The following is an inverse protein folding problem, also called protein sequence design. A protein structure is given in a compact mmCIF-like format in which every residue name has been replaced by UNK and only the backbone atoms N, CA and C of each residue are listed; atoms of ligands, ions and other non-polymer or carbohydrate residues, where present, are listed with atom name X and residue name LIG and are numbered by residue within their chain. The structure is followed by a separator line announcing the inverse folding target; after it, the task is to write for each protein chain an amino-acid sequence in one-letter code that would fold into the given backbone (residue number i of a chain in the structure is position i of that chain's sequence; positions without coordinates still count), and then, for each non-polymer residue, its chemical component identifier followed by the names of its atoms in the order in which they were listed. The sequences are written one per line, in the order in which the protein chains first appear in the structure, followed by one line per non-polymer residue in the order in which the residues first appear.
data_IF_522375789775
#
_entry.id   IF_522375789775
#
_cell.length_a   1.000
_cell.length_b   1.000
_cell.length_c   1.000
_cell.angle_alpha   90.00
_cell.angle_beta   90.00
_cell.angle_gamma   90.00
#
_symmetry.space_group_name_H-M   'P 1'
#
loop_
_entity.id
_entity.type
_entity.pdbx_description
1 polymer ?
#
# COMPACT_ATOMS: atom_id res chain seq x y z
N UNK A 1 -10.53 7.87 21.09
CA UNK A 1 -8.79 7.36 20.87
C UNK A 1 -8.05 8.96 21.77
N UNK A 2 -7.76 9.73 20.39
CA UNK A 2 -7.72 11.04 21.13
C UNK A 2 -8.28 11.90 22.55
N UNK A 3 -9.68 11.69 22.62
CA UNK A 3 -10.26 11.94 23.93
C UNK A 3 -9.64 11.64 24.89
N UNK A 4 -9.37 10.05 25.21
CA UNK A 4 -9.11 8.94 25.96
C UNK A 4 -7.44 9.39 26.49
N UNK A 5 -7.04 9.78 25.07
CA UNK A 5 -5.28 9.95 25.47
C UNK A 5 -5.20 11.57 26.07
N UNK A 6 -6.19 12.22 26.61
CA UNK A 6 -5.72 13.74 26.58
C UNK A 6 -5.52 14.71 25.27
N UNK A 7 -5.34 14.31 24.08
CA UNK A 7 -5.08 14.78 23.11
C UNK A 7 -6.20 15.67 22.06
N UNK A 8 -7.08 15.39 22.63
CA UNK A 8 -8.21 15.61 21.45
C UNK A 8 -8.33 17.24 20.95
N UNK A 9 -7.85 18.43 21.90
CA UNK A 9 -7.47 19.48 21.48
C UNK A 9 -6.11 19.69 20.69
N UNK A 10 -5.43 18.98 20.81
CA UNK A 10 -3.97 19.15 19.95
C UNK A 10 -4.26 18.68 18.66
N UNK A 11 -4.96 17.31 18.53
CA UNK A 11 -6.13 17.05 17.41
C UNK A 11 -6.19 18.16 16.42
N UNK A 12 -7.20 18.58 16.94
CA UNK A 12 -7.92 19.73 16.42
C UNK A 12 -7.32 20.78 15.97
N UNK A 13 -6.67 21.38 17.23
CA UNK A 13 -5.11 22.59 16.24
C UNK A 13 -4.54 22.49 15.03
N UNK A 14 -3.88 20.59 15.40
CA UNK A 14 -2.98 20.16 13.84
C UNK A 14 -3.90 20.53 12.96
N UNK A 15 -5.15 20.54 12.40
CA UNK A 15 -6.23 21.13 11.29
C UNK A 15 -6.05 19.93 10.34
N UNK A 16 -5.57 18.90 10.58
CA UNK A 16 -5.11 17.82 9.31
C UNK A 16 -5.75 15.90 10.02
N UNK A 17 -6.32 15.90 9.09
CA UNK A 17 -7.07 14.64 9.47
C UNK A 17 -6.26 13.44 9.12
N UNK A 18 -5.08 13.55 8.60
CA UNK A 18 -4.03 12.26 7.85
C UNK A 18 -3.51 12.24 9.45
N UNK A 19 -3.62 11.03 10.31
CA UNK A 19 -2.89 10.52 11.45
C UNK A 19 -1.44 10.38 11.01
N UNK A 20 -0.15 10.56 11.98
CA UNK A 20 0.84 9.93 11.91
C UNK A 20 0.94 8.62 11.66
N UNK A 21 1.42 7.94 11.26
CA UNK A 21 1.92 6.53 11.02
C UNK A 21 2.01 5.90 12.49
N UNK A 22 2.95 6.67 13.28
CA UNK A 22 2.82 5.72 15.01
C UNK A 22 1.69 6.00 15.81
N UNK A 23 1.00 7.06 15.53
CA UNK A 23 -0.17 7.63 16.11
C UNK A 23 -1.33 6.75 15.30
N UNK A 24 -1.28 6.29 14.48
CA UNK A 24 -2.75 5.40 13.71
C UNK A 24 -2.18 3.58 14.41
N UNK A 25 -1.19 3.78 14.32
CA UNK A 25 -0.61 2.25 14.75
C UNK A 25 -0.97 1.64 16.35
N UNK A 26 -0.76 3.15 17.36
CA UNK A 26 -1.13 3.06 18.93
C UNK A 26 -2.74 3.24 18.43
N UNK A 27 -3.36 3.73 17.99
CA UNK A 27 -5.23 4.02 17.23
C UNK A 27 -5.24 2.04 17.44
N UNK A 28 -4.60 1.36 16.64
CA UNK A 28 -4.77 0.26 16.22
C UNK A 28 -4.81 -0.79 17.59
N UNK A 29 -3.41 -0.27 18.17
CA UNK A 29 -3.52 -1.09 19.27
C UNK A 29 -4.28 -0.93 20.22
N UNK A 30 -4.75 0.22 20.51
CA UNK A 30 -5.93 0.66 21.31
C UNK A 30 -7.09 -0.07 21.25
N UNK A 31 -7.17 -0.05 19.63
CA UNK A 31 -8.29 -0.74 19.54
C UNK A 31 -9.00 -2.31 19.73
N UNK A 32 -7.34 -2.82 19.20
CA UNK A 32 -7.49 -4.39 19.25
C UNK A 32 -7.47 -4.61 21.29
N UNK A 33 -7.01 -3.60 22.23
CA UNK A 33 -6.84 -3.89 23.60
C UNK A 33 -8.54 -3.92 24.12
N UNK A 34 -9.20 -3.27 23.46
CA UNK A 34 -10.84 -3.22 23.75
C UNK A 34 -11.43 -4.59 23.54
N UNK A 35 -11.11 -4.92 22.17
CA UNK A 35 -11.98 -6.16 21.65
C UNK A 35 -11.36 -7.51 22.20
N UNK A 36 -12.66 -8.44 23.23
CA UNK A 36 -11.75 -9.77 23.86
C UNK A 36 -12.58 -10.81 22.67
N UNK A 37 -12.61 -10.91 21.55
CA UNK A 37 -12.74 -11.61 19.98
C UNK A 37 -11.65 -11.81 19.58
N UNK A 38 -10.36 -10.86 19.64
CA UNK A 38 -9.31 -11.21 19.04
C UNK A 38 -8.27 -12.17 19.23
N UNK A 39 -7.94 -12.77 18.30
CA UNK A 39 -7.28 -14.31 18.77
C UNK A 39 -5.86 -13.63 17.59
N UNK A 40 -4.60 -13.89 18.62
CA UNK A 40 -3.52 -13.12 18.15
C UNK A 40 -2.83 -14.70 17.77
N UNK A 41 -1.69 -14.63 16.54
CA UNK A 41 -0.53 -15.95 16.09
C UNK A 41 -1.77 -16.44 15.38
N UNK A 42 -2.87 -16.18 15.38
CA UNK A 42 -3.51 -17.21 14.49
C UNK A 42 -4.00 -17.16 12.85
N UNK A 43 -3.73 -18.09 12.18
CA UNK A 43 -3.51 -18.08 11.23
C UNK A 43 -4.50 -19.44 9.84
N UNK A 44 -5.48 -18.50 9.39
CA UNK A 44 -6.60 -18.82 8.66
C UNK A 44 -5.89 -19.59 7.37
N UNK A 45 -6.12 -20.86 7.17
CA UNK A 45 -5.47 -21.67 6.31
C UNK A 45 -6.18 -22.46 5.26
N UNK A 46 -7.64 -22.98 5.77
CA UNK A 46 -8.77 -22.75 4.50
C UNK A 46 -9.90 -22.40 5.23
N UNK A 47 -10.97 -22.02 4.02
CA UNK A 47 -12.56 -22.04 4.06
C UNK A 47 -12.70 -22.79 3.13
N UNK A 48 -14.07 -23.34 4.30
CA UNK A 48 -14.92 -24.61 2.91
C UNK A 48 -16.49 -24.13 3.62
N UNK A 49 -17.19 -24.34 2.44
CA UNK A 49 -18.37 -24.51 2.77
C UNK A 49 -18.86 -26.04 3.61
N UNK A 50 -19.75 -26.06 4.81
CA UNK A 50 -20.20 -27.90 4.72
C UNK A 50 -21.21 -27.06 5.20
N UNK A 51 -22.50 -27.47 4.68
CA UNK A 51 -23.86 -27.73 4.64
C UNK A 51 -24.12 -25.83 4.04
N UNK A 52 -25.34 -25.02 5.40
CA UNK A 52 -25.18 -23.75 5.71
C UNK A 52 -23.83 -22.83 6.24
N UNK A 53 -22.92 -23.53 6.73
CA UNK A 53 -22.01 -22.76 7.21
C UNK A 53 -20.45 -23.45 6.67
N UNK A 54 -19.64 -21.87 7.16
CA UNK A 54 -18.71 -21.99 6.48
C UNK A 54 -17.79 -22.65 7.66
N UNK A 55 -17.07 -23.82 7.71
CA UNK A 55 -15.73 -24.13 7.76
C UNK A 55 -14.28 -23.60 8.05
N UNK A 56 -14.31 -22.73 8.61
CA UNK A 56 -12.39 -22.19 9.23
C UNK A 56 -11.45 -22.91 9.93
N UNK A 57 -10.65 -23.64 8.96
CA UNK A 57 -9.36 -24.61 9.49
C UNK A 57 -8.46 -23.09 9.82
N UNK A 58 -8.05 -22.68 10.82
CA UNK A 58 -7.20 -22.47 11.65
C UNK A 58 -5.71 -22.71 12.53
N UNK A 59 -4.54 -22.38 12.16
CA UNK A 59 -3.77 -22.76 13.06
C UNK A 59 -3.33 -21.45 14.03
N UNK A 60 -3.63 -22.24 15.16
CA UNK A 60 -3.43 -21.06 16.53
C UNK A 60 -1.89 -21.67 17.44
N UNK A 61 -1.86 -20.44 18.11
CA UNK A 61 -0.36 -20.39 18.62
C UNK A 61 0.00 -21.92 19.13
N UNK A 62 -1.25 -22.90 19.51
CA UNK A 62 -1.02 -23.97 20.35
C UNK A 62 -1.41 -25.19 19.63
N UNK A 63 -1.77 -24.82 18.78
CA UNK A 63 -3.10 -25.95 17.95
C UNK A 63 -4.07 -25.89 16.94
N UNK A 64 -3.97 -26.42 15.85
CA UNK A 64 -5.23 -26.31 14.71
C UNK A 64 -6.58 -26.75 15.02
N UNK A 65 -7.18 -25.77 14.93
CA UNK A 65 -8.65 -25.91 15.10
C UNK A 65 -9.65 -25.87 14.15
N UNK A 66 -10.92 -25.93 13.94
CA UNK A 66 -11.88 -25.53 13.33
C UNK A 66 -12.75 -25.35 13.76
N UNK A 67 -13.23 -24.04 13.49
CA UNK A 67 -14.66 -22.99 13.50
C UNK A 67 -15.51 -23.07 12.45
N UNK A 68 -16.76 -23.44 12.75
CA UNK A 68 -18.13 -22.97 11.87
C UNK A 68 -18.68 -21.77 11.94
N UNK A 69 -18.60 -21.48 11.15
CA UNK A 69 -19.47 -20.02 11.02
C UNK A 69 -20.35 -19.68 10.12
N UNK A 70 -21.40 -18.78 10.06
CA UNK A 70 -22.72 -18.74 9.46
C UNK A 70 -21.85 -17.59 8.68
N UNK A 71 -21.09 -16.58 8.93
CA UNK A 71 -20.66 -15.30 8.23
C UNK A 71 -18.97 -15.67 7.96
N UNK A 72 -18.38 -15.24 7.25
CA UNK A 72 -17.14 -14.94 7.05
C UNK A 72 -16.83 -13.59 6.52
N UNK A 73 -16.06 -12.77 6.96
CA UNK A 73 -15.77 -11.41 6.47
C UNK A 73 -13.88 -11.26 6.28
N UNK A 74 -13.44 -11.24 4.74
CA UNK A 74 -11.91 -11.24 4.37
C UNK A 74 -11.38 -10.56 4.74
N UNK A 75 -10.49 -9.52 5.38
CA UNK A 75 -9.97 -8.18 5.49
C UNK A 75 -8.17 -8.60 5.59
N UNK A 76 -7.91 -9.48 4.69
CA UNK A 76 -6.29 -9.41 4.24
C UNK A 76 -5.40 -8.33 3.71
N UNK A 77 -6.21 -7.34 3.31
CA UNK A 77 -5.34 -6.40 2.98
C UNK A 77 -4.54 -6.51 1.54
N UNK A 78 -3.46 -6.04 1.52
CA UNK A 78 -2.22 -6.15 0.31
C UNK A 78 -0.99 -6.83 0.97
N UNK A 79 -0.12 -6.89 0.29
CA UNK A 79 1.28 -7.95 0.24
C UNK A 79 2.03 -6.66 -0.64
N UNK A 80 3.22 -6.87 -0.24
CA UNK A 80 4.62 -6.01 -0.50
C UNK A 80 4.48 -6.76 -1.94
N UNK A 81 4.58 -5.31 -3.26
CA UNK A 81 4.98 -6.34 -4.65
C UNK A 81 6.20 -6.10 -4.65
N UNK A 82 6.98 -6.90 -5.59
CA UNK A 82 8.20 -6.22 -6.38
C UNK A 82 7.86 -6.96 -7.80
N UNK A 83 8.79 -5.62 -8.66
CA UNK A 83 8.44 -6.69 -10.24
C UNK A 83 8.96 -7.48 -10.69
N UNK A 84 8.89 -7.97 -11.30
CA UNK A 84 9.61 -9.15 -11.99
C UNK A 84 10.94 -9.66 -12.39
N UNK A 85 11.25 -8.01 -13.20
CA UNK A 85 12.52 -7.56 -13.14
C UNK A 85 13.56 -7.39 -12.40
N UNK A 86 12.80 -7.22 -10.69
CA UNK A 86 13.68 -6.88 -9.77
C UNK A 86 13.53 -7.62 -8.67
N UNK A 87 13.27 -9.20 -8.94
CA UNK A 87 12.35 -10.07 -8.03
C UNK A 87 13.59 -10.70 -7.30
N UNK A 88 14.80 -11.08 -8.04
CA UNK A 88 16.21 -11.51 -7.51
C UNK A 88 16.65 -10.83 -6.91
N UNK A 89 16.43 -9.30 -6.70
CA UNK A 89 17.01 -8.16 -5.91
C UNK A 89 17.51 -8.81 -4.41
N UNK A 90 16.51 -8.93 -3.94
CA UNK A 90 16.68 -9.57 -2.56
C UNK A 90 17.67 -11.11 -1.93
N UNK A 91 17.79 -11.51 -2.75
CA UNK A 91 18.85 -12.65 -3.26
C UNK A 91 19.90 -12.06 -3.50
N UNK A 92 20.15 -11.51 -4.32
CA UNK A 92 21.54 -10.75 -4.51
C UNK A 92 22.08 -9.97 -3.75
N UNK A 93 21.91 -9.66 -2.70
CA UNK A 93 22.55 -8.41 -1.58
C UNK A 93 20.97 -7.64 -1.00
N UNK A 94 21.74 -6.19 -0.73
CA UNK A 94 20.73 -5.78 0.38
C UNK A 94 20.07 -4.70 -0.41
N UNK A 95 18.56 -5.42 -0.66
CA UNK A 95 17.75 -5.01 -1.52
C UNK A 95 16.56 -5.31 -0.96
N UNK A 96 15.55 -4.44 -0.04
CA UNK A 96 14.71 -4.10 0.95
C UNK A 96 13.27 -3.62 0.54
N UNK A 97 11.94 -4.39 0.65
CA UNK A 97 10.70 -3.60 -0.19
C UNK A 97 10.73 -2.36 1.12
N UNK A 98 10.12 -1.07 0.65
CA UNK A 98 9.60 -0.28 1.42
C UNK A 98 9.09 -0.72 3.01
N UNK A 99 7.97 -1.46 3.17
CA UNK A 99 7.61 -2.22 4.59
C UNK A 99 8.48 -2.35 4.84
N UNK A 100 9.95 -3.45 4.98
CA UNK A 100 10.75 -3.10 6.14
C UNK A 100 11.96 -2.24 6.22
N UNK A 101 11.81 -0.75 5.39
CA UNK A 101 12.56 0.10 5.41
C UNK A 101 12.96 0.29 6.73
N UNK A 102 12.75 0.71 7.84
CA UNK A 102 13.05 0.98 8.80
C UNK A 102 13.76 0.15 9.98
N UNK A 103 13.82 -1.34 9.67
CA UNK A 103 14.33 -1.98 10.33
C UNK A 103 15.85 -2.31 10.00
N UNK A 104 16.38 -1.83 8.09
CA UNK A 104 17.31 -1.38 7.76
C UNK A 104 17.93 -0.57 7.56
N UNK A 105 17.68 0.75 8.27
CA UNK A 105 17.53 2.66 7.64
C UNK A 105 19.35 2.13 7.83
N UNK A 106 20.20 2.05 9.09
CA UNK A 106 20.94 1.95 9.19
C UNK A 106 22.18 1.40 8.40
N UNK A 107 21.71 0.05 8.33
CA UNK A 107 22.68 -0.67 7.36
C UNK A 107 22.63 -0.15 5.69
N UNK A 108 21.46 0.23 5.35
CA UNK A 108 21.21 1.18 3.97
C UNK A 108 22.23 2.35 4.27
N UNK A 109 22.13 3.46 5.08
CA UNK A 109 22.93 4.57 5.03
C UNK A 109 24.67 4.16 4.89
N UNK A 110 24.94 3.19 5.76
CA UNK A 110 26.37 1.93 6.08
C UNK A 110 26.97 1.84 4.42
N UNK A 111 26.18 2.00 3.38
CA UNK A 111 26.43 1.84 1.95
C UNK A 111 26.98 2.93 1.43
N UNK A 112 27.97 2.74 -0.27
CA UNK A 112 28.27 3.97 -0.52
C UNK A 112 27.05 4.38 -1.13
N UNK A 113 26.32 3.81 -1.59
CA UNK A 113 25.64 4.07 -2.48
C UNK A 113 23.85 3.78 -2.06
N UNK A 114 22.51 3.91 -2.42
CA UNK A 114 21.55 3.71 -2.19
C UNK A 114 20.71 3.67 -3.13
N UNK A 115 19.78 3.12 -3.96
CA UNK A 115 19.08 3.61 -4.92
C UNK A 115 17.69 3.13 -4.68
N UNK A 116 16.29 3.97 -3.88
CA UNK A 116 15.53 3.87 -4.06
C UNK A 116 14.28 3.41 -5.23
N UNK A 117 13.60 2.54 -5.91
CA UNK A 117 12.84 2.69 -7.11
C UNK A 117 11.07 2.48 -6.55
N UNK A 118 10.69 3.57 -7.36
CA UNK A 118 8.91 3.72 -6.53
C UNK A 118 9.23 5.49 -7.43
N UNK A 119 7.31 5.25 -7.20
CA UNK A 119 6.97 6.73 -7.52
C UNK A 119 6.02 7.66 -6.45
N UNK A 120 5.71 7.29 -5.69
CA UNK A 120 4.92 7.09 -4.45
C UNK A 120 4.97 7.65 -3.36
N UNK A 121 4.36 8.08 -2.24
CA UNK A 121 4.28 8.39 -0.94
C UNK A 121 5.52 7.96 -0.40
N UNK A 122 5.60 6.29 -0.47
CA UNK A 122 6.49 6.11 0.54
C UNK A 122 7.84 5.68 0.08
N UNK A 123 8.03 5.91 -1.29
CA UNK A 123 9.09 6.46 -1.99
C UNK A 123 9.61 7.49 -1.83
N UNK A 124 8.90 8.83 -1.40
CA UNK A 124 9.47 10.02 -1.14
C UNK A 124 9.54 10.16 0.19
N UNK A 125 9.02 9.94 0.96
CA UNK A 125 9.16 9.69 2.65
C UNK A 125 10.44 9.33 2.94
N UNK A 126 10.58 7.82 2.05
CA UNK A 126 11.96 7.31 2.32
C UNK A 126 13.50 8.03 1.91
N UNK A 127 13.01 8.51 0.57
CA UNK A 127 14.05 9.45 0.12
C UNK A 127 14.16 10.99 0.82
N UNK A 128 13.06 11.43 1.49
CA UNK A 128 13.39 12.43 2.42
C UNK A 128 14.05 12.14 3.70
N UNK A 129 13.35 10.96 4.43
CA UNK A 129 14.24 10.63 5.35
C UNK A 129 15.82 10.24 5.43
N UNK A 130 16.56 9.53 4.47
CA UNK A 130 17.45 9.82 4.00
C UNK A 130 18.37 10.67 3.67
N UNK A 131 17.84 11.88 3.10
CA UNK A 131 18.90 12.86 2.36
C UNK A 131 19.73 13.39 3.10
N UNK A 132 19.16 13.83 4.34
CA UNK A 132 20.16 14.57 5.29
C UNK A 132 21.41 13.50 6.30
N UNK A 133 21.00 12.44 6.74
CA UNK A 133 22.00 11.16 6.95
C UNK A 133 23.16 11.00 5.99
N UNK A 134 22.59 10.36 4.82
CA UNK A 134 23.17 10.25 3.34
C UNK A 134 24.11 11.53 3.05
N UNK A 135 23.90 12.86 2.77
CA UNK A 135 24.46 13.60 2.50
C UNK A 135 26.04 13.89 3.58
N UNK A 136 25.12 13.82 5.63
CA UNK A 136 26.24 13.65 6.40
C UNK A 136 27.17 12.59 6.39
N UNK A 137 27.17 11.43 6.21
CA UNK A 137 27.79 9.76 5.91
C UNK A 137 28.29 10.03 4.82
N UNK A 138 27.85 10.88 3.44
CA UNK A 138 28.75 10.88 2.34
C UNK A 138 28.35 9.46 1.30
N UNK A 139 26.75 9.23 1.58
CA UNK A 139 26.35 8.19 1.04
C UNK A 139 25.49 8.65 -0.48
N UNK A 140 25.86 8.26 -1.58
CA UNK A 140 24.99 8.83 -2.74
C UNK A 140 23.35 7.91 -2.70
N UNK A 141 22.61 9.00 -2.64
CA UNK A 141 21.10 8.41 -2.47
C UNK A 141 20.60 9.08 -4.16
N UNK A 142 20.65 8.05 -4.78
CA UNK A 142 19.24 8.13 -5.79
C UNK A 142 18.10 7.49 -6.13
N UNK A 143 17.05 8.07 -7.02
CA UNK A 143 15.48 7.73 -6.64
C UNK A 143 14.86 7.84 -8.25
N UNK A 144 14.73 6.59 -8.35
CA UNK A 144 14.20 6.00 -10.17
C UNK A 144 12.73 5.88 -9.96
N UNK A 145 11.85 6.24 -11.21
CA UNK A 145 10.88 5.88 -11.07
C UNK A 145 10.38 5.68 -12.92
N UNK A 146 9.70 4.85 -13.02
CA UNK A 146 8.70 4.25 -14.25
C UNK A 146 8.17 5.54 -14.70
N UNK A 147 7.20 6.54 -13.62
CA UNK A 147 6.51 7.46 -13.91
C UNK A 147 6.97 8.36 -14.55
N UNK A 148 6.91 9.57 -16.01
CA UNK A 148 7.12 10.12 -16.34
C UNK A 148 7.59 11.72 -15.84
N UNK A 149 7.13 11.51 -14.33
CA UNK A 149 7.43 12.53 -13.72
C UNK A 149 6.97 12.32 -12.16
N UNK A 150 7.67 12.50 -10.96
CA UNK A 150 7.21 12.41 -9.86
C UNK A 150 6.07 13.30 -9.78
N UNK A 151 4.46 12.94 -9.33
CA UNK A 151 3.30 12.91 -9.36
C UNK A 151 2.79 13.61 -8.10
N UNK A 152 2.74 15.04 -8.17
CA UNK A 152 1.91 15.48 -6.88
C UNK A 152 0.17 14.10 -6.42
N UNK A 153 0.30 14.26 -5.58
CA UNK A 153 -1.47 13.87 -5.23
C UNK A 153 -2.27 14.64 -5.43
N UNK A 154 -3.42 14.60 -5.99
CA UNK A 154 -4.55 15.37 -6.40
C UNK A 154 -5.40 15.72 -5.27
N UNK A 155 -4.70 16.16 -4.53
CA UNK A 155 -5.39 16.25 -2.91
C UNK A 155 -6.19 17.42 -2.49
N UNK A 156 -7.40 18.22 -3.26
CA UNK A 156 -8.30 19.19 -2.52
C UNK A 156 -9.19 19.15 -1.93
N UNK A 157 -10.47 19.86 -1.71
CA UNK A 157 -11.62 19.68 -1.64
C UNK A 157 -12.65 19.18 -2.17
N UNK A 158 -12.13 20.01 -3.86
CA UNK A 158 -13.49 19.40 -4.55
C UNK A 158 -13.23 18.02 -5.17
N UNK A 159 -11.46 17.32 -5.22
CA UNK A 159 -11.51 15.99 -5.53
C UNK A 159 -11.48 14.90 -4.68
N UNK A 160 -11.87 15.89 -3.21
CA UNK A 160 -12.01 15.12 -2.27
C UNK A 160 -14.03 14.55 -2.07
N UNK A 161 -14.61 15.50 -2.64
CA UNK A 161 -16.22 14.59 -3.20
C UNK A 161 -15.97 13.06 -4.02
N UNK A 162 -14.84 12.89 -4.52
CA UNK A 162 -14.77 11.71 -5.43
C UNK A 162 -14.63 10.45 -4.36
N UNK A 163 -13.93 10.72 -2.73
CA UNK A 163 -14.15 9.70 -1.37
C UNK A 163 -15.34 9.90 -0.92
N UNK A 164 -16.71 9.09 -1.90
CA UNK A 164 -18.07 9.44 -0.66
C UNK A 164 -18.88 8.20 -1.40
N UNK A 165 -19.55 7.56 -0.47
CA UNK A 165 -20.39 6.90 -1.13
C UNK A 165 -20.90 6.91 -2.40
N UNK A 166 -21.29 8.51 -2.82
CA UNK A 166 -22.01 8.24 -4.49
C UNK A 166 -21.41 8.07 -5.52
N UNK A 167 -20.01 8.95 -4.70
CA UNK A 167 -18.71 8.35 -6.15
C UNK A 167 -18.67 6.90 -6.01
N UNK A 168 -18.93 6.21 -5.19
CA UNK A 168 -18.76 4.46 -5.28
C UNK A 168 -19.91 4.12 -6.12
N UNK A 169 -21.18 4.35 -5.67
CA UNK A 169 -22.68 3.92 -7.10
C UNK A 169 -22.32 4.50 -8.20
N UNK A 170 -21.81 5.70 -8.02
CA UNK A 170 -22.06 6.07 -9.63
C UNK A 170 -21.32 5.46 -10.65
N UNK A 171 -19.60 5.09 -9.87
CA UNK A 171 -18.72 4.05 -10.35
C UNK A 171 -18.56 2.80 -10.44
N UNK A 172 -19.79 2.46 -9.72
CA UNK A 172 -19.87 0.80 -9.53
C UNK A 172 -21.19 0.79 -10.83
N UNK A 173 -21.85 1.56 -11.18
CA UNK A 173 -23.14 1.60 -12.19
C UNK A 173 -22.09 2.09 -13.60
N UNK A 174 -20.78 1.87 -13.66
CA UNK A 174 -19.94 1.98 -15.06
C UNK A 174 -19.87 0.41 -15.45
N UNK A 175 -19.60 0.53 -17.55
CA UNK A 175 -19.35 -0.36 -17.77
C UNK A 175 -17.65 -0.80 -17.35
N UNK A 176 -17.38 -2.18 -17.47
CA UNK A 176 -15.93 -2.28 -16.72
C UNK A 176 -14.90 -2.01 -17.26
N UNK A 177 -14.73 -1.58 -18.33
CA UNK A 177 -13.94 -1.31 -19.27
C UNK A 177 -13.50 0.19 -19.16
N UNK A 178 -14.86 1.14 -19.01
CA UNK A 178 -15.14 2.63 -18.49
C UNK A 178 -14.05 2.70 -17.01
N UNK A 179 -14.95 1.80 -16.23
CA UNK A 179 -13.93 1.96 -14.75
C UNK A 179 -12.43 2.03 -14.76
N UNK A 180 -12.12 0.97 -15.49
CA UNK A 180 -10.51 0.33 -15.80
C UNK A 180 -10.06 1.27 -15.87
N UNK A 181 -10.58 2.10 -17.44
CA UNK A 181 -10.26 3.06 -17.68
C UNK A 181 -9.82 4.30 -16.52
N UNK A 182 -10.84 4.91 -16.03
CA UNK A 182 -11.01 5.73 -14.95
C UNK A 182 -10.09 5.31 -13.46
N UNK A 183 -9.63 4.02 -13.41
CA UNK A 183 -8.83 4.44 -12.56
C UNK A 183 -7.34 4.06 -12.95
N UNK A 184 -6.75 4.33 -13.99
CA UNK A 184 -5.74 4.34 -14.56
C UNK A 184 -5.59 5.80 -14.65
N UNK A 185 -6.50 6.39 -15.19
CA UNK A 185 -6.29 8.24 -15.48
C UNK A 185 -6.38 8.65 -13.82
N UNK A 186 -7.17 8.34 -12.91
CA UNK A 186 -7.70 8.86 -11.36
C UNK A 186 -6.75 8.68 -10.58
N UNK A 187 -5.47 7.75 -10.92
CA UNK A 187 -4.02 7.30 -10.52
C UNK A 187 -3.82 7.69 -9.44
N UNK A 188 -3.36 9.42 -9.68
CA UNK A 188 -2.92 10.46 -9.23
C UNK A 188 -3.70 11.03 -7.86
N UNK A 189 -4.55 11.16 -7.88
CA UNK A 189 -5.61 11.52 -7.18
C UNK A 189 -5.30 10.34 -5.63
N UNK A 190 -4.80 9.25 -5.30
CA UNK A 190 -4.38 8.92 -4.29
C UNK A 190 -3.19 7.86 -4.64
N UNK A 191 -2.24 7.54 -5.68
CA UNK A 191 -1.25 7.08 -5.61
C UNK A 191 0.16 8.13 -5.87
N UNK A 192 0.03 9.45 -5.74
CA UNK A 192 1.02 10.56 -5.56
C UNK A 192 1.63 10.88 -4.83
N UNK A 193 2.27 11.82 -4.68
CA UNK A 193 2.98 12.10 -3.48
C UNK A 193 2.97 13.63 -3.13
N UNK A 194 2.63 13.54 -1.70
CA UNK A 194 1.91 14.75 -0.98
C UNK A 194 2.59 16.63 -1.51
N UNK A 195 2.15 17.19 -1.13
CA UNK A 195 2.58 18.51 -2.75
C UNK A 195 3.50 18.79 -0.98
N UNK A 196 3.17 19.12 -0.02
CA UNK A 196 4.44 19.49 1.19
C UNK A 196 5.50 18.47 1.25
N UNK A 197 5.16 17.27 0.85
CA UNK A 197 6.86 16.18 0.86
C UNK A 197 7.37 17.10 -0.61
N UNK A 198 6.46 17.18 -1.19
CA UNK A 198 7.42 17.18 -2.79
C UNK A 198 8.03 18.63 -2.16
N UNK A 199 7.85 19.53 -2.08
CA UNK A 199 7.83 20.45 -1.29
C UNK A 199 9.66 20.69 -0.84
N UNK A 200 8.92 19.92 0.12
CA UNK A 200 9.93 19.58 1.56
C UNK A 200 11.21 18.77 0.50
N UNK A 201 11.18 17.57 -0.23
CA UNK A 201 12.05 17.29 -0.59
C UNK A 201 13.46 18.20 -1.58
N UNK A 202 12.40 19.33 -2.17
CA UNK A 202 13.29 20.20 -2.74
C UNK A 202 13.51 21.27 -2.24
N UNK A 203 13.47 21.55 -0.97
CA UNK A 203 14.41 22.54 -0.35
C UNK A 203 15.17 22.00 0.39
N UNK A 204 15.20 20.55 0.72
CA UNK A 204 16.04 20.07 1.18
C UNK A 204 16.99 19.68 0.40
N UNK A 205 17.04 18.78 -0.81
CA UNK A 205 17.53 18.70 -2.13
C UNK A 205 18.41 20.28 -2.04
N UNK A 206 18.46 20.97 -2.48
CA UNK A 206 18.43 22.42 -2.72
C UNK A 206 19.43 23.34 -1.68
N UNK A 207 19.05 22.90 -0.24
CA UNK A 207 20.12 23.55 0.82
C UNK A 207 21.21 22.01 1.16
N UNK A 208 21.21 21.27 0.84
CA UNK A 208 22.32 19.88 0.43
C UNK A 208 23.43 20.02 -0.06
N UNK A 209 22.81 20.94 -1.58
CA UNK A 209 23.19 21.18 -2.63
C UNK A 209 24.68 22.48 -2.58
N UNK A 210 24.22 23.10 -1.58
CA UNK A 210 25.29 24.17 -1.05
C UNK A 210 25.72 24.33 0.19
N UNK A 211 25.40 23.34 0.87
CA UNK A 211 25.89 22.81 2.35
C UNK A 211 27.60 22.76 2.26
N UNK A 212 27.95 23.54 3.17
CA UNK A 212 29.85 23.41 3.12
C UNK A 212 30.14 22.15 4.21
N UNK A 213 31.37 21.84 4.34
CA UNK A 213 31.86 20.79 5.25
C UNK A 213 31.23 19.57 5.17
N UNK A 214 30.24 19.20 4.22
CA UNK A 214 30.14 17.77 4.31
C UNK A 214 31.64 16.87 3.66
N UNK A 215 31.20 15.58 4.75
CA UNK A 215 32.43 14.57 4.08
C UNK A 215 32.29 14.19 2.38
N UNK A 216 31.42 14.89 1.32
CA UNK A 216 31.48 15.08 0.31
C UNK A 216 30.33 15.77 -0.19
N UNK A 217 30.36 16.07 -1.84
CA UNK A 217 29.55 17.38 -2.49
C UNK A 217 27.98 16.17 -1.93
N UNK A 218 26.73 16.53 -1.93
CA UNK A 218 25.89 15.71 -1.64
C UNK A 218 25.13 15.17 -2.75
N UNK A 219 25.47 14.39 -3.62
CA UNK A 219 25.22 13.21 -4.42
C UNK A 219 24.15 12.40 -4.82
N UNK A 220 22.80 13.19 -5.75
CA UNK A 220 21.82 12.35 -5.83
C UNK A 220 21.27 12.92 -7.25
N UNK A 221 20.62 11.53 -7.75
CA UNK A 221 20.16 11.85 -9.05
C UNK A 221 18.94 11.51 -8.90
N UNK A 222 17.59 12.32 -9.61
CA UNK A 222 16.45 12.04 -9.54
C UNK A 222 15.81 11.50 -11.30
N UNK A 223 15.55 10.00 -11.25
CA UNK A 223 15.41 9.80 -12.73
C UNK A 223 13.76 9.18 -13.22
N UNK A 224 13.15 10.56 -13.36
CA UNK A 224 12.00 9.56 -13.86
C UNK A 224 11.63 9.42 -15.18
N UNK A 225 10.54 8.39 -15.42
CA UNK A 225 10.25 8.21 -16.85
C UNK A 225 11.58 6.99 -17.02
N UNK A 226 12.04 6.76 -16.11
CA UNK A 226 12.92 5.00 -16.35
C UNK A 226 12.25 3.94 -15.35
N UNK A 227 12.05 2.95 -16.59
CA UNK A 227 12.35 1.84 -15.88
C UNK A 227 13.50 1.32 -15.20
N UNK A 228 13.25 -0.06 -14.52
CA UNK A 228 14.94 -0.71 -13.43
C UNK A 228 14.25 -1.81 -13.97
N UNK A 229 15.41 -2.79 -14.59
CA UNK A 229 15.65 -4.43 -14.62
C UNK A 229 17.12 -4.19 -14.20
N UNK A 230 16.74 -5.53 -12.90
CA UNK A 230 18.23 -6.02 -12.40
C UNK A 230 19.40 -6.78 -13.69
N UNK A 231 20.15 -6.42 -13.54
CA UNK A 231 21.11 -7.18 -15.10
C UNK A 231 22.48 -8.06 -14.20
N UNK A 232 22.96 -8.90 -14.86
CA UNK A 232 23.91 -9.47 -14.28
C UNK A 232 25.46 -8.74 -14.06
N UNK A 233 25.43 -9.05 -12.77
CA UNK A 233 26.49 -8.40 -11.35
C UNK A 233 28.08 -7.95 -12.60
N UNK A 234 28.22 -7.24 -12.72
CA UNK A 234 30.11 -6.62 -13.48
C UNK A 234 30.21 -6.27 -11.82
N UNK A 235 31.87 -6.49 -11.62
CA UNK A 235 32.25 -6.72 -10.31
C UNK A 235 32.53 -5.55 -9.31
N UNK A 236 32.10 -4.16 -9.87
CA UNK A 236 32.21 -2.94 -9.12
C UNK A 236 31.27 -2.61 -8.11
N UNK A 237 29.69 -3.54 -8.75
CA UNK A 237 28.85 -3.10 -7.23
C UNK A 237 27.60 -4.27 -7.26
N UNK A 238 27.95 -4.59 -6.13
CA UNK A 238 26.32 -5.40 -6.02
C UNK A 238 25.39 -5.36 -6.43
N UNK A 239 24.91 -4.28 -7.05
CA UNK A 239 24.12 -4.17 -7.85
C UNK A 239 24.42 -3.36 -9.14
N UNK A 240 24.04 -4.14 -9.99
CA UNK A 240 23.76 -3.57 -11.71
C UNK A 240 22.51 -3.50 -12.31
N UNK A 241 21.76 -2.52 -12.68
CA UNK A 241 20.84 -2.02 -13.36
C UNK A 241 20.76 -1.78 -14.80
N UNK A 242 20.14 -2.04 -15.36
CA UNK A 242 19.62 -1.59 -16.69
C UNK A 242 18.43 -0.48 -16.81
N UNK A 243 18.65 0.72 -16.78
CA UNK A 243 17.39 1.59 -16.78
C UNK A 243 17.24 2.01 -18.19
N UNK A 244 15.77 2.04 -18.29
CA UNK A 244 14.98 1.99 -19.73
C UNK A 244 14.29 3.37 -19.67
N UNK A 245 14.43 4.20 -20.93
CA UNK A 245 13.53 5.67 -20.88
C UNK A 245 12.28 5.37 -21.30
N UNK A 246 11.17 5.26 -20.79
CA UNK A 246 10.21 5.04 -21.29
C UNK A 246 9.35 5.57 -22.49
N UNK A 247 9.75 6.82 -23.08
CA UNK A 247 9.65 7.73 -23.82
C UNK A 247 10.61 7.72 -24.88
N UNK A 248 11.83 7.54 -24.70
CA UNK A 248 12.88 7.45 -25.83
C UNK A 248 13.60 6.38 -26.26
N UNK A 249 12.81 5.51 -24.97
CA UNK A 249 13.78 3.72 -25.64
C UNK A 249 15.43 4.28 -24.95
N UNK A 250 15.79 4.93 -24.09
CA UNK A 250 17.17 5.07 -24.13
C UNK A 250 17.86 4.02 -22.83
N UNK A 251 18.63 3.73 -23.40
CA UNK A 251 19.08 2.61 -22.19
C UNK A 251 20.83 2.69 -21.27
N UNK A 252 20.30 2.65 -20.02
CA UNK A 252 21.38 3.20 -19.25
C UNK A 252 21.66 1.99 -18.34
N UNK A 253 23.01 1.79 -17.87
CA UNK A 253 23.99 0.99 -16.58
C UNK A 253 23.62 2.01 -15.26
N UNK A 254 23.13 1.27 -14.29
CA UNK A 254 23.01 2.01 -13.07
C UNK A 254 23.72 1.04 -11.78
N UNK A 255 24.88 1.60 -11.22
CA UNK A 255 25.41 0.89 -10.54
C UNK A 255 24.89 1.17 -9.04
N UNK A 256 24.49 0.38 -7.89
CA UNK A 256 24.61 0.80 -6.61
C UNK A 256 24.55 0.07 -5.57
N UNK A 257 25.14 0.13 -4.33
CA UNK A 257 25.25 -1.00 -3.48
C UNK A 257 24.16 -1.62 -3.03
N UNK A 258 22.86 -0.66 -2.49
CA UNK A 258 22.07 -1.34 -2.23
C UNK A 258 20.52 -0.38 -2.95
N UNK A 259 19.61 -1.19 -2.48
CA UNK A 259 18.39 -0.81 -2.89
C UNK A 259 17.14 -0.92 -2.17
N UNK A 260 16.35 0.80 -2.31
CA UNK A 260 14.75 0.52 -1.96
C UNK A 260 13.85 0.53 -2.72
N UNK A 261 13.06 -1.38 -2.29
CA UNK A 261 12.09 -1.72 -3.45
C UNK A 261 10.63 -0.86 -2.85
N UNK A 262 10.37 0.45 -3.12
CA UNK A 262 9.44 1.36 -2.70
C UNK A 262 8.35 1.15 -4.08
N UNK A 263 8.22 0.12 -4.36
CA UNK A 263 6.94 -0.51 -5.50
C UNK A 263 6.17 -0.66 -5.32
N UNK A 264 5.48 -0.79 -4.17
CA UNK A 264 3.84 -0.08 -3.83
C UNK A 264 3.66 -2.00 -3.59
N UNK A 265 2.38 -2.24 -3.48
CA UNK A 265 1.60 -3.19 -2.86
C UNK A 265 0.37 -3.95 -3.62
N UNK A 266 0.29 -4.85 -3.72
CA UNK A 266 -1.25 -5.81 -4.26
C UNK A 266 -2.13 -6.36 -3.19
N UNK A 267 -3.06 -6.21 -3.64
CA UNK A 267 -4.41 -7.59 -3.17
C UNK A 267 -3.93 -8.72 -3.65
N UNK A 268 -3.75 -9.71 -3.29
CA UNK A 268 -3.52 -10.97 -3.85
C UNK A 268 -5.06 -11.23 -4.53
N UNK A 269 -5.03 -11.74 -5.55
CA UNK A 269 -6.17 -11.83 -6.62
C UNK A 269 -7.25 -12.69 -6.18
N UNK A 270 -6.65 -13.84 -5.16
CA UNK A 270 -7.62 -14.60 -4.48
C UNK A 270 -6.77 -15.49 -3.40
N UNK A 271 -6.92 -14.77 -1.93
CA UNK A 271 -6.03 -15.83 -1.05
C UNK A 271 -6.18 -17.39 -1.38
N UNK A 272 -4.72 -17.90 -0.86
CA UNK A 272 -5.16 -19.23 -0.72
C UNK A 272 -5.78 -20.02 -0.05
N UNK A 273 -6.20 -19.39 0.99
CA UNK A 273 -6.64 -20.24 2.02
C UNK A 273 -8.37 -20.60 1.72
N UNK A 274 -9.04 -19.36 0.32
CA UNK A 274 -9.87 -19.51 0.25
C UNK A 274 -10.29 -20.58 -1.06
N UNK A 275 -9.20 -21.25 -1.61
CA UNK A 275 -9.19 -22.69 -2.76
C UNK A 275 -9.95 -23.12 -2.94
N UNK A 276 -10.47 -23.75 -1.47
CA UNK A 276 -11.19 -24.79 -1.37
C UNK A 276 -12.49 -24.48 -0.80
N UNK A 277 -12.87 -22.98 -1.31
CA UNK A 277 -14.19 -22.30 -1.51
C UNK A 277 -14.42 -21.56 -2.75
N UNK A 278 -13.37 -21.92 -3.93
CA UNK A 278 -13.29 -21.11 -4.96
C UNK A 278 -14.87 -21.64 -5.80
N UNK A 279 -15.20 -22.62 -5.34
CA UNK A 279 -16.43 -22.87 -6.36
C UNK A 279 -17.35 -22.44 -6.07
N UNK A 280 -18.02 -21.57 -5.04
CA UNK A 280 -18.98 -20.75 -4.14
C UNK A 280 -18.68 -19.65 -4.25
N UNK A 281 -17.43 -18.81 -4.79
CA UNK A 281 -17.22 -17.97 -5.32
C UNK A 281 -17.45 -17.44 -6.79
N UNK A 282 -17.85 -15.76 -7.17
CA UNK A 282 -18.37 -15.25 -8.11
C UNK A 282 -17.17 -14.43 -8.72
N UNK A 283 -16.85 -14.95 -10.43
CA UNK A 283 -15.93 -13.64 -10.52
C UNK A 283 -16.37 -13.57 -11.60
N UNK A 284 -15.75 -12.19 -12.04
CA UNK A 284 -16.19 -11.51 -13.22
C UNK A 284 -15.60 -11.84 -14.66
N UNK A 285 -15.57 -11.34 -15.71
CA UNK A 285 -15.23 -11.67 -17.18
C UNK A 285 -13.39 -11.46 -17.30
N UNK A 286 -13.03 -11.04 -16.21
CA UNK A 286 -11.44 -10.43 -16.37
C UNK A 286 -10.93 -11.29 -15.03
N UNK A 287 -11.57 -12.60 -14.48
CA UNK A 287 -11.18 -13.58 -13.18
C UNK A 287 -10.91 -12.44 -11.92
N UNK A 288 -11.91 -11.17 -11.91
CA UNK A 288 -11.80 -10.67 -10.51
C UNK A 288 -13.21 -10.94 -9.39
N UNK A 289 -12.81 -11.04 -8.57
CA UNK A 289 -13.62 -11.27 -7.94
C UNK A 289 -14.94 -10.71 -8.12
N UNK A 290 -15.96 -10.69 -8.19
CA UNK A 290 -17.31 -10.51 -8.67
C UNK A 290 -18.18 -10.01 -7.06
N UNK A 291 -18.08 -8.49 -6.59
CA UNK A 291 -17.94 -8.33 -5.58
C UNK A 291 -19.76 -7.92 -5.40
N UNK A 292 -20.70 -8.01 -5.11
CA UNK A 292 -22.17 -7.40 -4.71
C UNK A 292 -21.89 -6.57 -4.23
N UNK A 293 -22.96 -5.28 -4.03
CA UNK A 293 -23.65 -3.85 -3.42
C UNK A 293 -23.05 -4.08 -1.88
N UNK A 294 -23.37 -5.22 -1.12
CA UNK A 294 -22.98 -5.46 0.05
C UNK A 294 -21.50 -6.06 0.66
N UNK A 295 -20.61 -6.39 -0.26
CA UNK A 295 -19.71 -6.93 -0.29
C UNK A 295 -19.24 -8.61 -0.39
N UNK A 296 -20.04 -9.01 -0.51
CA UNK A 296 -20.41 -10.20 -0.71
C UNK A 296 -19.54 -10.99 -1.99
N UNK A 297 -18.99 -12.08 -2.01
CA UNK A 297 -19.08 -12.52 -2.90
C UNK A 297 -19.19 -14.30 -3.42
N UNK A 298 -20.13 -14.63 -2.59
CA UNK A 298 -21.01 -15.59 -2.89
C UNK A 298 -22.44 -15.72 -3.25
N UNK A 299 -23.27 -16.26 -3.51
CA UNK A 299 -25.01 -16.20 -3.59
C UNK A 299 -24.98 -16.19 -2.77
N UNK A 300 -25.02 -16.91 -1.00
CA UNK A 300 -25.73 -16.85 -0.29
C UNK A 300 -25.31 -15.66 0.71
N UNK A 301 -24.83 -14.79 0.16
CA UNK A 301 -23.95 -13.47 1.23
C UNK A 301 -23.63 -13.75 2.07
N UNK A 302 -22.78 -14.83 2.31
CA UNK A 302 -22.26 -15.10 3.68
C UNK A 302 -20.86 -15.22 3.42
N UNK A 303 -20.35 -14.94 2.58
CA UNK A 303 -18.64 -14.65 2.41
C UNK A 303 -18.07 -13.35 1.94
N UNK A 304 -17.89 -12.36 2.82
CA UNK A 304 -17.81 -10.95 2.70
C UNK A 304 -16.00 -10.73 2.19
N UNK A 305 -16.09 -9.32 1.52
CA UNK A 305 -14.56 -9.10 1.27
C UNK A 305 -14.26 -7.76 2.11
N UNK A 306 -13.15 -7.04 1.99
CA UNK A 306 -12.76 -5.84 2.30
C UNK A 306 -11.89 -4.90 1.83
N UNK A 307 -11.18 -4.61 1.08
CA UNK A 307 -9.98 -3.99 0.07
C UNK A 307 -9.40 -4.90 -1.18
N UNK A 308 -10.86 -5.58 -1.26
CA UNK A 308 -10.21 -6.34 -2.85
C UNK A 308 -11.40 -5.50 -3.98
N UNK A 309 -12.14 -4.46 -3.90
CA UNK A 309 -12.91 -3.58 -4.51
C UNK A 309 -12.58 -3.19 -5.29
N UNK A 310 -11.42 -2.56 -5.34
CA UNK A 310 -10.99 -1.34 -6.37
C UNK A 310 -11.34 -1.09 -7.76
N UNK A 311 -11.67 -2.44 -8.17
CA UNK A 311 -12.33 -2.70 -9.60
C UNK A 311 -13.59 -1.94 -9.71
N UNK A 312 -14.31 -2.02 -8.78
CA UNK A 312 -16.11 -1.46 -8.80
C UNK A 312 -16.10 -0.46 -7.63
N UNK A 313 -15.10 -0.20 -6.73
CA UNK A 313 -15.19 1.41 -6.24
C UNK A 313 -14.64 2.30 -6.23
N UNK A 314 -13.38 2.04 -7.21
CA UNK A 314 -12.75 2.98 -7.38
C UNK A 314 -11.51 3.31 -6.05
N UNK A 315 -11.05 5.28 -5.69
CA UNK A 315 -9.62 5.27 -5.12
C UNK A 315 -10.33 5.04 -3.42
N UNK A 316 -11.71 4.56 -3.36
CA UNK A 316 -12.22 4.58 -1.95
C UNK A 316 -12.11 3.55 -1.72
N UNK A 317 -12.12 2.42 -1.88
CA UNK A 317 -11.82 1.12 -1.74
C UNK A 317 -9.93 0.98 -1.09
N UNK A 318 -9.07 1.56 -0.87
CA UNK A 318 -8.02 1.23 0.14
C UNK A 318 -8.24 2.93 1.36
N UNK A 319 -9.46 3.61 0.99
CA UNK A 319 -9.51 4.82 1.75
C UNK A 319 -9.52 4.56 3.24
N UNK A 320 -9.11 4.98 4.20
CA UNK A 320 -9.41 4.41 5.57
C UNK A 320 -10.59 5.16 5.63
N UNK A 321 -10.72 6.27 6.04
CA UNK A 321 -11.63 7.53 6.31
C UNK A 321 -13.50 6.72 6.10
N UNK A 322 -13.01 5.73 5.08
CA UNK A 322 -14.85 5.13 3.89
C UNK A 322 -14.37 3.54 4.83
N UNK A 323 -13.41 3.05 5.87
CA UNK A 323 -13.76 1.63 6.58
C UNK A 323 -15.27 1.88 7.07
N UNK A 324 -15.45 2.75 8.02
CA UNK A 324 -16.73 2.56 8.77
C UNK A 324 -17.99 2.32 7.86
N UNK A 325 -18.31 3.49 7.02
CA UNK A 325 -19.30 2.66 5.69
C UNK A 325 -19.03 1.56 5.18
N UNK A 326 -17.84 0.90 4.88
CA UNK A 326 -17.93 -0.09 4.22
C UNK A 326 -18.40 -1.24 5.71
N UNK A 327 -18.19 -1.17 6.74
CA UNK A 327 -18.24 -1.62 7.68
C UNK A 327 -19.77 -2.01 8.41
N UNK A 328 -20.15 -0.30 7.92
CA UNK A 328 -21.81 -1.06 8.56
C UNK A 328 -22.35 -1.54 7.17
N UNK A 329 -22.26 -1.62 6.19
CA UNK A 329 -22.93 -1.95 4.86
C UNK A 329 -22.47 -3.94 5.04
N UNK A 330 -21.76 -3.83 5.66
CA UNK A 330 -21.45 -5.83 5.70
C UNK A 330 -22.11 -6.04 7.15
N UNK A 331 -22.24 -5.17 8.18
CA UNK A 331 -22.68 -5.12 9.42
C UNK A 331 -24.17 -5.43 9.20
N UNK A 332 -24.93 -4.74 8.14
CA UNK A 332 -26.21 -4.71 8.38
C UNK A 332 -26.39 -5.82 7.46
N UNK A 333 -26.14 -6.29 6.43
CA UNK A 333 -26.08 -7.70 5.39
C UNK A 333 -26.06 -9.27 6.24
N UNK A 334 -24.56 -8.86 7.26
CA UNK A 334 -24.85 -10.26 8.07
C UNK A 334 -25.76 -10.34 9.46
N UNK A 335 -26.32 -9.03 9.67
CA UNK A 335 -27.59 -8.84 10.90
C UNK A 335 -29.24 -8.78 10.48
N UNK A 336 -28.74 -8.00 9.21
CA UNK A 336 -30.15 -7.55 8.48
C UNK A 336 -31.01 -6.24 9.61
N UNK A 337 -29.84 -5.52 10.10
CA UNK A 337 -30.21 -4.86 10.65
C UNK A 337 -29.29 -3.85 10.60
N UNK A 338 -29.78 -2.49 9.86
CA UNK A 338 -28.90 -0.84 10.09
C UNK A 338 -28.64 -0.66 11.23
N UNK A 339 -27.65 -0.89 11.91
CA UNK A 339 -26.96 -0.50 13.44
C UNK A 339 -26.24 1.21 13.44
N UNK A 340 -25.76 1.54 12.47
CA UNK A 340 -25.35 2.56 12.03
C UNK A 340 -25.67 3.27 10.50
N UNK A 341 -25.79 4.34 10.77
CA UNK A 341 -26.78 5.04 9.82
C UNK A 341 -25.57 5.03 8.25
N UNK A 342 -26.62 4.49 6.95
CA UNK A 342 -25.66 4.22 5.81
C UNK A 342 -26.19 5.50 4.77
N UNK A 343 -24.91 6.40 4.36
CA UNK A 343 -25.62 7.79 4.10
C UNK A 343 -25.15 7.56 2.79
#
# INVERSE_FOLDING_TARGET
YCKQQGRIHQFYIKEDFNPLREEYSDYCTWVSQQLSTLEWNSTVTSVRRVDDLWEVTVNGPRDTCTVLSRNVVVGVGTIPFIPAELRAAPEAGLAVHSADYLEHKEELLAQESVTIIGSGQSAAEIYANLMEPAAYQGTRLDWVTRSGRFFPMEYTKLTLEMTSPEYAQFFRGLDAATRDRLNREQRNLYKGISGQLVNHIYDTYYRLSITKGLPRPFASTLLAGWSAALCDADASAPFQLTLTHGETGETRTHATNALVLATGYKAPLFPSFLETAREEVQFDTAGRLAIDPEFAIDAAQSLFVQNAEEHLHSLIAPDLGMGPWRNSIILKAITGREYYAIE
#
